data_IF_782706424992
#
_entry.id   IF_782706424992
#
_cell.length_a   1.000
_cell.length_b   1.000
_cell.length_c   1.000
_cell.angle_alpha   90.00
_cell.angle_beta   90.00
_cell.angle_gamma   90.00
#
_symmetry.space_group_name_H-M   'P 1'
#
loop_
_entity.id
_entity.type
_entity.pdbx_description
1 polymer ?
#
# COMPACT_ATOMS: atom_id res chain seq x y z
N UNK A 1 -8.83 20.75 7.87
CA UNK A 1 -9.60 20.22 9.17
C UNK A 1 -9.10 20.87 10.44
N UNK A 2 -8.38 21.42 11.16
CA UNK A 2 -9.08 22.10 12.64
C UNK A 2 -9.16 23.23 12.29
N UNK A 3 -8.35 24.03 11.35
CA UNK A 3 -9.33 25.26 10.59
C UNK A 3 -10.81 25.41 10.27
N UNK A 4 -11.27 24.49 9.61
CA UNK A 4 -12.45 24.16 9.67
C UNK A 4 -13.46 23.87 10.68
N UNK A 5 -13.09 22.88 11.53
CA UNK A 5 -13.43 23.10 12.57
C UNK A 5 -13.88 24.05 13.32
N UNK A 6 -12.61 25.05 13.88
CA UNK A 6 -12.87 26.41 13.96
C UNK A 6 -13.51 27.25 13.66
N UNK A 7 -13.63 27.18 12.12
CA UNK A 7 -14.54 28.13 11.13
C UNK A 7 -16.26 27.71 11.49
N UNK A 8 -16.49 26.62 11.97
CA UNK A 8 -17.75 26.05 12.22
C UNK A 8 -18.33 26.52 13.96
N UNK A 9 -17.34 26.30 14.39
CA UNK A 9 -17.25 26.85 16.15
C UNK A 9 -17.34 25.41 16.90
N UNK A 10 -16.79 24.38 15.92
CA UNK A 10 -16.76 22.99 16.76
C UNK A 10 -15.63 23.02 17.75
N UNK A 11 -15.92 22.25 18.49
CA UNK A 11 -14.34 21.64 19.83
C UNK A 11 -13.79 23.13 20.18
N UNK A 12 -13.71 24.31 19.56
CA UNK A 12 -13.57 25.62 20.17
C UNK A 12 -13.47 25.69 21.90
N UNK A 13 -12.34 26.37 22.63
CA UNK A 13 -12.13 26.38 23.84
C UNK A 13 -11.98 27.30 24.56
N UNK A 14 -11.47 28.47 23.58
CA UNK A 14 -11.12 29.93 23.95
C UNK A 14 -11.27 31.02 22.90
N UNK A 15 -11.42 31.76 23.43
CA UNK A 15 -11.90 33.38 22.10
C UNK A 15 -10.94 34.57 22.37
N UNK A 16 -10.80 35.03 21.69
CA UNK A 16 -9.38 35.85 21.90
C UNK A 16 -9.86 37.58 21.27
N UNK A 17 -9.40 38.34 21.97
CA UNK A 17 -9.70 39.81 21.74
C UNK A 17 -10.87 40.04 21.49
N UNK A 18 -10.60 41.65 20.85
CA UNK A 18 -12.10 42.59 21.29
C UNK A 18 -13.31 41.79 20.49
N UNK A 19 -12.86 40.98 19.28
CA UNK A 19 -13.76 40.34 18.36
C UNK A 19 -14.39 39.08 18.51
N UNK A 20 -13.68 38.70 19.70
CA UNK A 20 -13.89 37.26 20.33
C UNK A 20 -13.70 36.06 19.25
N UNK A 21 -12.42 36.16 18.50
CA UNK A 21 -12.21 35.53 17.30
C UNK A 21 -11.85 33.85 18.18
N UNK A 22 -12.92 32.80 18.01
CA UNK A 22 -12.66 31.48 18.55
C UNK A 22 -11.83 30.70 17.82
N UNK A 23 -11.07 29.89 18.87
CA UNK A 23 -9.48 29.38 18.59
C UNK A 23 -9.80 28.36 19.31
N UNK A 24 -9.22 27.17 19.17
CA UNK A 24 -8.64 25.81 20.23
C UNK A 24 -7.09 26.48 20.45
N UNK A 25 -7.38 26.66 22.25
CA UNK A 25 -5.99 26.72 22.76
C UNK A 25 -4.65 26.13 22.61
N UNK A 26 -5.05 24.74 22.46
CA UNK A 26 -4.22 23.65 22.14
C UNK A 26 -3.18 24.26 20.67
N UNK A 27 -3.64 24.64 19.84
CA UNK A 27 -3.26 25.29 18.39
C UNK A 27 -2.43 26.31 18.58
N UNK A 28 -3.14 27.32 19.23
CA UNK A 28 -2.57 28.67 19.89
C UNK A 28 -1.15 28.09 20.82
N UNK A 29 -1.59 27.17 21.83
CA UNK A 29 -0.22 26.93 22.20
C UNK A 29 1.09 26.66 21.89
N UNK A 30 0.87 25.62 20.58
CA UNK A 30 1.68 24.96 20.20
C UNK A 30 2.54 26.18 19.24
N UNK A 31 2.18 27.69 19.12
CA UNK A 31 2.78 28.27 18.47
C UNK A 31 3.37 29.67 19.42
N UNK A 32 2.84 29.94 20.35
CA UNK A 32 2.95 30.86 21.45
C UNK A 32 2.77 30.33 22.69
N UNK A 33 4.09 31.13 23.78
CA UNK A 33 4.04 30.62 24.91
C UNK A 33 3.52 31.35 25.93
N UNK A 34 2.21 32.52 25.52
CA UNK A 34 1.45 33.09 26.16
C UNK A 34 0.09 31.92 26.08
N UNK A 35 -0.08 31.55 24.81
CA UNK A 35 -1.59 30.10 25.25
C UNK A 35 -0.57 29.56 25.51
N UNK A 36 0.14 28.88 25.32
CA UNK A 36 1.19 28.00 27.09
C UNK A 36 0.73 28.06 28.05
N UNK A 37 0.90 29.61 28.17
CA UNK A 37 0.68 29.70 29.96
C UNK A 37 -1.01 29.68 30.23
N UNK A 38 -1.32 29.80 29.63
CA UNK A 38 -3.06 30.46 29.87
C UNK A 38 -3.61 28.71 29.61
N UNK A 39 -2.64 27.64 29.11
CA UNK A 39 -2.82 26.27 28.87
C UNK A 39 -2.54 25.46 30.18
N UNK A 40 -1.26 25.78 31.15
CA UNK A 40 -1.20 25.59 32.29
C UNK A 40 -2.07 25.93 33.61
N UNK A 41 -3.05 27.26 33.41
CA UNK A 41 -3.52 27.54 34.47
C UNK A 41 -4.90 27.16 34.62
N UNK A 42 -5.15 26.63 35.82
CA UNK A 42 -6.54 26.18 36.07
C UNK A 42 -7.95 26.27 35.72
N UNK A 43 -8.46 25.82 34.35
CA UNK A 43 -9.91 26.19 33.90
C UNK A 43 -11.12 26.45 35.57
N UNK A 44 -11.68 27.70 34.89
CA UNK A 44 -12.79 27.57 35.59
C UNK A 44 -14.21 26.54 34.94
N UNK A 45 -15.06 25.89 35.29
CA UNK A 45 -15.54 25.12 34.88
C UNK A 45 -16.66 26.21 34.25
N UNK A 46 -16.70 26.27 32.83
CA UNK A 46 -18.04 26.99 32.43
C UNK A 46 -18.50 27.35 31.31
N UNK A 47 -18.57 28.95 30.97
CA UNK A 47 -18.24 29.67 29.67
C UNK A 47 -17.13 29.34 28.82
N UNK A 48 -17.39 29.92 27.73
CA UNK A 48 -16.25 30.18 26.56
C UNK A 48 -15.04 30.93 27.36
N UNK A 49 -13.64 30.85 27.74
CA UNK A 49 -12.96 31.90 28.48
C UNK A 49 -12.53 32.90 27.62
N UNK A 50 -12.95 33.91 28.01
CA UNK A 50 -12.02 35.63 26.65
C UNK A 50 -11.04 35.64 27.38
N UNK A 51 -10.02 35.65 26.39
CA UNK A 51 -8.49 35.84 26.55
C UNK A 51 -8.48 37.26 25.66
N UNK A 52 -7.81 38.37 26.95
CA UNK A 52 -7.96 39.69 26.10
C UNK A 52 -6.41 39.83 25.73
N UNK A 53 -6.33 40.41 24.47
CA UNK A 53 -4.95 40.64 23.44
C UNK A 53 -4.14 41.36 24.96
N UNK A 54 -2.86 41.15 24.99
CA UNK A 54 -1.99 41.66 25.13
C UNK A 54 -1.52 43.60 24.82
N UNK A 55 -1.48 44.27 25.60
CA UNK A 55 -0.99 45.78 24.86
C UNK A 55 0.15 45.52 24.19
N UNK A 56 0.22 46.47 23.29
CA UNK A 56 0.86 46.43 21.65
C UNK A 56 0.25 45.63 20.48
N UNK A 57 -0.84 44.59 21.03
CA UNK A 57 -0.85 43.68 19.54
C UNK A 57 -2.36 44.07 19.56
N UNK A 58 -1.96 44.56 17.80
CA UNK A 58 -2.72 44.83 16.81
C UNK A 58 -4.20 43.32 16.87
N UNK A 59 -5.17 43.77 16.24
CA UNK A 59 -5.71 43.06 15.78
C UNK A 59 -5.56 42.14 14.61
N UNK A 60 -5.21 42.92 13.12
CA UNK A 60 -3.53 42.53 12.24
C UNK A 60 -3.29 41.32 12.44
N UNK A 61 -2.57 41.87 13.86
CA UNK A 61 -1.10 41.23 14.17
C UNK A 61 -1.51 39.91 14.81
N UNK A 62 -2.36 40.04 15.15
CA UNK A 62 -3.02 38.61 16.01
C UNK A 62 -3.64 37.93 14.69
N UNK A 63 -4.46 38.41 14.03
CA UNK A 63 -5.36 37.53 12.52
C UNK A 63 -3.89 36.67 11.83
N UNK A 64 -2.79 37.43 12.01
CA UNK A 64 -1.66 36.92 11.17
C UNK A 64 -0.99 35.70 11.86
N UNK A 65 -0.95 35.90 13.18
CA UNK A 65 -0.59 34.75 14.33
C UNK A 65 -1.46 33.48 14.31
N UNK A 66 -2.75 33.87 14.78
CA UNK A 66 -4.22 32.93 13.93
C UNK A 66 -3.61 31.80 13.00
N UNK A 67 -3.66 33.19 12.15
CA UNK A 67 -3.62 32.30 10.06
C UNK A 67 -2.54 31.78 10.22
N UNK A 68 -1.47 31.79 10.92
CA UNK A 68 0.11 31.10 11.03
C UNK A 68 -0.24 29.21 11.80
N UNK A 69 -1.27 30.06 12.71
CA UNK A 69 -1.00 28.30 13.62
C UNK A 69 -1.91 27.46 12.93
N UNK A 70 -2.63 27.97 12.29
CA UNK A 70 -3.88 26.96 11.71
C UNK A 70 -3.00 26.56 10.15
N UNK A 71 -2.39 27.86 9.57
CA UNK A 71 -2.21 27.27 8.14
C UNK A 71 -0.76 27.04 7.63
N UNK A 72 0.10 27.58 8.56
CA UNK A 72 1.37 28.12 8.59
C UNK A 72 1.99 29.02 7.47
N UNK A 73 0.91 29.66 7.04
CA UNK A 73 0.50 31.02 6.48
C UNK A 73 1.26 32.44 6.91
N UNK A 74 1.67 33.21 6.26
CA UNK A 74 1.51 34.92 7.09
C UNK A 74 0.68 35.29 6.08
N UNK A 75 -0.09 36.79 6.38
CA UNK A 75 -0.76 37.49 5.38
C UNK A 75 0.47 38.36 5.23
N UNK A 76 0.27 39.29 3.68
CA UNK A 76 1.39 39.85 3.22
C UNK A 76 0.73 40.89 3.43
N UNK A 77 2.33 42.11 4.25
CA UNK A 77 1.28 43.43 4.61
C UNK A 77 1.86 43.43 5.72
N UNK A 78 2.28 44.98 6.25
CA UNK A 78 2.40 45.04 8.09
C UNK A 78 3.11 44.00 8.70
N UNK A 79 4.54 43.65 8.46
CA UNK A 79 4.85 43.28 8.50
C UNK A 79 5.37 43.05 10.14
N UNK A 80 5.79 44.81 10.61
CA UNK A 80 6.27 45.38 11.77
C UNK A 80 4.85 45.12 12.78
N UNK A 81 3.83 45.40 12.15
CA UNK A 81 2.78 44.84 13.31
C UNK A 81 2.51 43.59 13.59
N UNK A 82 3.13 42.17 12.75
CA UNK A 82 3.07 41.36 12.98
C UNK A 82 4.18 40.62 13.60
N UNK A 83 5.37 41.37 13.40
CA UNK A 83 6.37 41.10 14.41
C UNK A 83 6.10 41.48 15.49
N UNK A 84 5.22 42.29 16.33
CA UNK A 84 5.33 42.85 17.10
C UNK A 84 3.97 42.11 18.33
N UNK A 85 3.30 41.52 17.43
CA UNK A 85 2.05 40.97 17.97
C UNK A 85 2.91 39.66 18.17
N UNK A 86 3.45 39.51 17.31
CA UNK A 86 4.49 37.94 17.80
C UNK A 86 5.74 38.03 19.04
N UNK A 87 6.22 38.96 18.77
CA UNK A 87 6.54 39.22 20.28
C UNK A 87 5.94 39.31 21.69
N UNK A 88 5.03 39.69 21.80
CA UNK A 88 4.08 39.95 22.73
C UNK A 88 2.93 38.88 22.82
N UNK A 89 2.97 38.39 22.23
CA UNK A 89 2.44 36.43 22.24
C UNK A 89 3.32 36.05 22.40
N UNK A 90 4.84 36.09 22.23
CA UNK A 90 5.88 34.72 22.82
C UNK A 90 5.51 33.73 21.76
N UNK A 91 5.04 34.05 20.05
CA UNK A 91 5.22 33.37 19.07
C UNK A 91 6.65 33.60 18.08
N UNK A 92 7.81 32.70 18.63
CA UNK A 92 9.10 32.73 18.21
C UNK A 92 9.01 32.19 16.74
N UNK A 93 8.26 31.65 16.60
CA UNK A 93 8.09 30.76 14.17
C UNK A 93 7.85 32.04 13.51
N UNK A 94 6.52 32.51 14.30
CA UNK A 94 6.15 33.95 13.59
C UNK A 94 7.20 34.99 13.76
N UNK A 95 7.81 35.45 14.79
CA UNK A 95 8.90 36.94 14.83
C UNK A 95 9.71 36.11 13.85
N UNK A 96 10.15 35.17 13.85
CA UNK A 96 11.43 34.74 13.11
C UNK A 96 10.83 35.01 11.74
N UNK A 97 9.96 34.82 11.55
CA UNK A 97 9.35 34.83 10.05
C UNK A 97 9.61 36.30 9.28
N UNK A 98 9.46 37.57 10.44
CA UNK A 98 9.01 38.82 10.44
C UNK A 98 9.96 39.58 10.08
N UNK A 99 11.30 38.68 10.62
CA UNK A 99 12.89 38.94 10.83
C UNK A 99 13.93 39.69 9.78
N UNK A 100 13.79 40.97 9.81
CA UNK A 100 14.83 40.89 8.63
C UNK A 100 16.33 40.63 8.24
N UNK A 101 16.20 39.51 7.55
CA UNK A 101 17.74 39.09 7.28
C UNK A 101 19.03 39.84 7.53
N UNK A 102 19.95 39.25 7.84
CA UNK A 102 21.76 40.11 7.86
C UNK A 102 21.93 40.13 6.47
N UNK A 103 22.43 41.25 5.96
CA UNK A 103 22.72 41.15 4.95
C UNK A 103 21.56 41.77 3.35
N UNK A 104 20.27 41.80 4.15
CA UNK A 104 19.08 42.30 2.69
C UNK A 104 18.93 41.15 2.03
N UNK A 105 19.82 39.90 2.08
CA UNK A 105 19.18 38.85 1.36
C UNK A 105 17.91 38.13 1.86
N UNK A 106 17.08 38.27 0.31
CA UNK A 106 15.41 37.59 0.21
C UNK A 106 15.41 36.66 1.08
N UNK A 107 14.18 36.58 2.17
CA UNK A 107 13.89 35.37 3.02
C UNK A 107 13.51 34.11 2.37
N UNK A 108 14.53 32.66 3.09
CA UNK A 108 13.63 31.90 1.97
C UNK A 108 12.06 31.76 2.46
N UNK A 109 10.96 31.50 1.08
CA UNK A 109 9.59 30.76 1.49
C UNK A 109 9.52 30.44 2.71
N UNK A 110 8.50 30.38 3.29
CA UNK A 110 8.05 29.38 4.68
C UNK A 110 7.32 29.23 3.49
N UNK A 111 7.85 27.66 3.86
CA UNK A 111 7.01 26.62 3.30
C UNK A 111 5.55 26.15 4.36
N UNK A 112 4.52 26.32 4.06
CA UNK A 112 3.34 26.14 4.84
C UNK A 112 3.22 24.65 5.48
N UNK A 113 3.42 23.63 4.40
CA UNK A 113 3.66 22.06 5.21
C UNK A 113 4.43 22.10 6.36
N UNK A 114 5.85 22.56 6.30
CA UNK A 114 6.63 22.18 7.16
C UNK A 114 6.24 22.87 8.52
N UNK A 115 5.48 24.53 8.40
CA UNK A 115 4.97 24.88 9.55
C UNK A 115 3.95 23.85 10.69
N UNK A 116 3.07 23.66 9.42
CA UNK A 116 2.34 22.64 10.09
C UNK A 116 2.02 21.98 10.64
N UNK A 117 3.30 20.83 10.36
CA UNK A 117 3.98 19.61 11.00
C UNK A 117 4.74 20.17 12.01
N UNK A 118 5.22 21.48 12.41
CA UNK A 118 5.91 21.44 13.62
C UNK A 118 4.86 21.88 14.41
N UNK A 119 3.87 22.48 13.82
CA UNK A 119 2.74 22.99 14.82
C UNK A 119 2.37 21.29 15.47
N UNK A 120 1.91 20.39 14.76
CA UNK A 120 1.23 19.12 14.81
C UNK A 120 2.35 18.25 15.94
N UNK A 121 3.85 18.36 15.64
CA UNK A 121 4.85 18.11 16.54
C UNK A 121 4.87 18.91 18.12
N UNK A 122 4.41 20.42 18.25
CA UNK A 122 4.15 20.71 18.99
C UNK A 122 2.80 20.40 19.91
N UNK A 123 2.02 20.19 19.32
CA UNK A 123 0.60 19.39 19.79
C UNK A 123 0.97 18.37 20.19
N UNK A 124 1.31 17.37 19.79
CA UNK A 124 1.81 15.90 20.34
C UNK A 124 2.67 15.91 21.37
N UNK A 125 3.99 17.08 21.77
CA UNK A 125 4.28 17.17 22.95
C UNK A 125 3.60 17.76 23.64
N UNK A 126 2.56 18.73 23.86
CA UNK A 126 1.72 19.20 24.71
C UNK A 126 0.38 18.04 25.07
N UNK A 127 0.44 16.96 24.28
CA UNK A 127 -0.37 15.86 24.72
C UNK A 127 0.22 14.74 25.86
N UNK A 128 2.14 14.77 25.44
CA UNK A 128 2.54 13.67 26.18
C UNK A 128 3.21 14.33 27.33
N UNK A 129 3.06 15.56 27.80
CA UNK A 129 2.69 16.07 28.96
C UNK A 129 1.41 16.42 29.79
N UNK A 130 0.12 16.09 29.20
CA UNK A 130 -0.86 15.66 29.63
C UNK A 130 -1.79 17.06 29.87
N UNK A 131 -1.00 17.96 28.32
CA UNK A 131 -1.25 19.41 28.48
C UNK A 131 -2.62 19.93 27.16
N UNK A 132 -4.04 20.32 27.60
CA UNK A 132 -4.79 20.74 26.38
C UNK A 132 -5.56 19.50 26.59
N UNK A 133 -5.65 18.10 26.95
CA UNK A 133 -6.12 17.05 27.04
C UNK A 133 -7.55 17.53 27.95
N UNK A 134 -8.72 17.29 26.86
CA UNK A 134 -9.80 17.68 27.38
C UNK A 134 -11.05 16.95 27.65
N UNK A 135 -10.70 15.55 27.28
CA UNK A 135 -11.75 14.45 27.26
C UNK A 135 -10.53 13.11 27.65
N UNK A 136 -11.28 12.37 28.48
CA UNK A 136 -10.61 11.09 28.86
C UNK A 136 -11.71 9.66 28.06
N UNK A 137 -10.85 8.90 27.58
CA UNK A 137 -11.86 7.89 26.76
C UNK A 137 -10.99 6.50 27.44
N UNK A 138 -12.30 5.83 28.18
CA UNK A 138 -12.23 4.37 28.69
C UNK A 138 -11.83 3.37 27.57
N UNK A 139 -11.02 2.71 27.21
CA UNK A 139 -10.82 1.61 25.92
C UNK A 139 -10.16 0.24 26.93
N UNK A 140 -11.17 -1.06 26.70
CA UNK A 140 -11.60 -1.71 27.83
C UNK A 140 -11.45 -1.37 29.13
N UNK A 141 -10.03 -1.69 29.88
CA UNK A 141 -9.32 -1.39 31.15
C UNK A 141 -8.93 -0.27 31.42
N UNK A 142 -8.42 0.37 30.14
CA UNK A 142 -7.48 1.31 30.24
C UNK A 142 -8.28 2.91 30.14
N UNK A 143 -7.67 3.98 30.56
CA UNK A 143 -8.55 5.40 30.91
C UNK A 143 -7.60 5.96 29.95
N UNK A 144 -7.15 6.78 28.67
CA UNK A 144 -6.40 7.51 27.96
C UNK A 144 -7.02 8.88 27.72
N UNK A 145 -5.87 9.96 28.23
CA UNK A 145 -6.89 11.39 28.12
C UNK A 145 -6.11 11.55 26.70
N UNK A 146 -7.15 12.42 25.84
CA UNK A 146 -6.94 12.53 24.48
C UNK A 146 -7.34 14.25 24.48
N UNK A 147 -6.88 14.70 23.59
CA UNK A 147 -7.37 15.99 22.54
C UNK A 147 -8.69 15.55 21.32
N UNK A 148 -9.60 16.24 22.03
CA UNK A 148 -10.70 15.64 20.94
C UNK A 148 -10.33 16.73 19.63
N UNK A 149 -9.77 17.89 19.36
CA UNK A 149 -9.33 18.19 18.28
C UNK A 149 -8.25 17.39 17.18
N UNK A 150 -7.71 16.57 17.98
CA UNK A 150 -6.62 15.84 17.17
C UNK A 150 -7.18 14.46 16.16
N UNK A 151 -7.93 13.77 17.08
CA UNK A 151 -8.74 12.73 16.75
C UNK A 151 -9.89 13.18 15.54
N UNK A 152 -10.46 14.36 15.98
CA UNK A 152 -11.74 14.57 15.01
C UNK A 152 -10.95 14.91 13.81
N UNK A 153 -9.44 15.40 13.76
CA UNK A 153 -8.97 15.77 12.15
C UNK A 153 -8.29 14.63 11.69
N UNK A 154 -8.38 13.77 12.11
CA UNK A 154 -7.52 12.18 11.65
C UNK A 154 -8.78 11.40 11.61
N UNK A 155 -9.50 11.44 12.52
CA UNK A 155 -10.33 9.94 12.41
C UNK A 155 -12.23 10.61 12.15
N UNK A 156 -13.04 10.28 10.85
CA UNK A 156 -14.04 10.73 10.94
C UNK A 156 -15.11 10.02 12.12
N UNK A 157 -15.12 8.61 12.33
CA UNK A 157 -15.49 8.65 13.82
C UNK A 157 -15.80 9.36 15.24
N UNK A 158 -14.44 9.99 15.84
CA UNK A 158 -14.46 10.74 16.14
C UNK A 158 -14.84 12.25 16.32
N UNK A 159 -14.42 12.31 15.02
CA UNK A 159 -15.38 13.54 14.53
C UNK A 159 -16.51 13.86 14.71
N UNK A 160 -17.38 12.70 14.59
CA UNK A 160 -18.72 12.66 14.15
C UNK A 160 -19.61 12.58 15.92
N UNK A 161 -18.61 11.53 16.47
CA UNK A 161 -19.02 11.48 17.76
C UNK A 161 -18.82 12.45 18.80
N UNK A 162 -17.90 13.89 18.42
CA UNK A 162 -17.79 14.83 19.06
C UNK A 162 -18.33 15.92 18.83
N UNK A 163 -19.00 16.06 17.40
CA UNK A 163 -19.68 17.34 16.78
C UNK A 163 -21.24 17.11 16.80
N UNK A 164 -21.50 15.63 16.44
CA UNK A 164 -22.88 15.50 16.45
C UNK A 164 -23.45 15.42 18.13
N UNK A 165 -24.89 16.08 17.77
CA UNK A 165 -25.83 16.02 19.42
C UNK A 165 -26.42 14.70 19.72
N UNK A 166 -25.27 13.64 19.98
CA UNK A 166 -25.49 12.25 20.50
C UNK A 166 -25.92 12.15 21.66
N UNK A 167 -25.37 11.15 22.58
CA UNK A 167 -26.00 11.16 23.94
C UNK A 167 -24.25 11.34 25.00
N UNK A 168 -23.76 10.92 23.73
CA UNK A 168 -21.95 10.77 24.43
C UNK A 168 -21.34 12.74 24.53
N UNK A 169 -22.01 13.53 23.61
CA UNK A 169 -22.24 14.72 23.67
C UNK A 169 -22.27 15.44 24.85
N UNK A 170 -23.40 14.75 25.67
CA UNK A 170 -24.36 15.38 27.34
C UNK A 170 -22.99 14.88 28.00
N UNK A 171 -22.41 14.07 28.27
CA UNK A 171 -21.33 12.96 28.45
C UNK A 171 -20.38 13.73 29.62
N UNK A 172 -20.82 14.10 30.70
CA UNK A 172 -19.95 14.70 31.75
C UNK A 172 -18.19 14.51 31.60
N UNK A 173 -17.80 15.68 31.24
CA UNK A 173 -16.51 15.80 30.61
C UNK A 173 -14.97 15.34 32.60
N UNK A 174 -16.10 15.70 33.39
CA UNK A 174 -15.32 14.67 35.03
C UNK A 174 -15.14 13.57 34.83
N UNK A 175 -16.20 12.37 33.76
CA UNK A 175 -16.13 10.53 33.97
C UNK A 175 -15.68 10.21 32.68
N UNK A 176 -14.36 9.18 32.55
CA UNK A 176 -14.20 9.00 31.50
C UNK A 176 -15.21 8.19 30.45
N UNK A 177 -15.03 8.97 29.20
CA UNK A 177 -16.06 7.88 27.98
C UNK A 177 -15.48 7.19 27.75
N UNK A 178 -17.05 6.16 28.01
CA UNK A 178 -16.45 4.81 27.98
C UNK A 178 -16.56 4.31 25.92
N UNK A 179 -15.80 3.91 25.46
CA UNK A 179 -15.63 3.51 23.82
C UNK A 179 -15.25 1.99 23.88
N UNK A 180 -15.80 1.22 22.97
CA UNK A 180 -15.74 0.05 22.23
C UNK A 180 -14.44 -0.63 21.65
N UNK A 181 -13.93 0.54 22.03
CA UNK A 181 -12.32 0.62 21.53
C UNK A 181 -11.76 -0.53 22.37
N UNK A 182 -10.26 -1.28 21.46
CA UNK A 182 -9.48 -2.12 21.93
C UNK A 182 -7.68 -0.71 22.52
N UNK A 183 -7.92 -0.99 23.65
CA UNK A 183 -6.41 -0.01 23.69
C UNK A 183 -5.61 0.29 22.93
N UNK A 184 -5.37 -1.04 22.29
CA UNK A 184 -4.51 -0.66 20.78
C UNK A 184 -4.75 -0.10 19.82
N UNK A 185 -6.18 0.13 19.35
CA UNK A 185 -6.56 0.43 18.25
C UNK A 185 -6.52 2.06 18.84
N UNK A 186 -7.33 2.42 20.17
CA UNK A 186 -7.06 3.60 20.52
C UNK A 186 -5.55 4.52 20.02
N UNK A 187 -4.77 3.86 20.73
CA UNK A 187 -3.26 4.18 20.77
C UNK A 187 -2.80 4.41 19.60
N UNK A 188 -2.98 3.63 18.32
CA UNK A 188 -2.61 3.84 16.79
C UNK A 188 -3.04 4.89 16.41
N UNK A 189 -4.75 5.03 16.26
CA UNK A 189 -5.27 6.33 16.05
C UNK A 189 -4.57 7.34 16.54
N UNK A 190 -4.03 7.78 17.99
CA UNK A 190 -3.98 8.37 18.61
C UNK A 190 -2.43 8.90 18.00
N UNK A 191 -1.29 7.97 17.97
CA UNK A 191 -0.23 7.95 17.59
C UNK A 191 -0.10 8.41 16.14
N UNK A 192 -1.28 8.01 14.96
CA UNK A 192 -1.58 8.73 14.16
C UNK A 192 -2.28 9.75 13.99
N UNK A 193 -2.35 10.72 14.64
CA UNK A 193 -2.97 12.08 14.71
C UNK A 193 -1.95 13.20 14.85
N UNK A 194 -0.91 12.38 15.35
CA UNK A 194 0.18 13.45 15.95
C UNK A 194 1.41 13.42 14.93
N UNK A 195 1.75 11.75 14.64
CA UNK A 195 2.70 11.62 13.71
C UNK A 195 2.71 11.23 11.95
N UNK A 196 1.02 11.39 11.76
CA UNK A 196 0.48 11.22 10.01
C UNK A 196 1.44 10.12 9.90
N UNK A 197 2.12 8.93 10.41
CA UNK A 197 2.48 7.71 10.45
C UNK A 197 2.09 5.92 10.87
N UNK A 198 2.47 5.68 9.87
CA UNK A 198 2.43 3.99 10.97
C UNK A 198 3.83 2.68 10.35
N UNK A 199 4.16 2.85 11.74
CA UNK A 199 5.30 1.97 11.48
C UNK A 199 4.94 0.61 12.63
N UNK A 200 5.84 -0.42 12.00
CA UNK A 200 5.47 -1.52 12.68
C UNK A 200 5.94 -2.84 12.17
N UNK A 201 6.13 -3.77 12.79
CA UNK A 201 5.80 -5.08 12.14
C UNK A 201 4.69 -5.65 10.73
N UNK A 202 4.67 -6.04 10.09
CA UNK A 202 3.90 -6.27 9.17
C UNK A 202 2.34 -6.43 9.55
N UNK A 203 1.99 -7.50 10.70
CA UNK A 203 0.67 -7.36 11.06
C UNK A 203 -0.29 -6.50 11.85
N UNK A 204 1.38 -5.29 12.08
CA UNK A 204 0.12 -4.42 12.79
C UNK A 204 -0.01 -2.85 11.73
N UNK A 205 0.47 -3.96 10.28
CA UNK A 205 0.12 -2.48 9.38
C UNK A 205 -0.96 -3.09 8.87
N UNK A 206 -1.24 -4.19 9.08
CA UNK A 206 -2.48 -5.21 8.58
C UNK A 206 -3.43 -4.83 9.54
N UNK A 207 -3.36 -4.43 10.92
CA UNK A 207 -4.62 -4.41 11.90
C UNK A 207 -4.63 -2.97 11.78
N UNK A 208 -3.71 -1.79 11.36
CA UNK A 208 -3.91 -0.68 11.28
C UNK A 208 -4.58 -0.27 10.26
N UNK A 209 -4.93 -1.45 9.22
CA UNK A 209 -5.68 -0.96 7.84
C UNK A 209 -7.19 -1.38 8.51
N UNK A 210 -7.40 -2.45 8.75
CA UNK A 210 -8.33 -2.92 9.67
C UNK A 210 -9.49 -1.32 10.49
N UNK A 211 -8.53 -0.94 11.62
CA UNK A 211 -8.84 -0.36 12.33
C UNK A 211 -9.26 0.85 11.80
N UNK A 212 -8.38 1.40 10.63
CA UNK A 212 -8.55 2.25 9.90
C UNK A 212 -9.69 2.43 9.02
N UNK A 213 -10.15 1.35 8.44
CA UNK A 213 -11.48 1.33 7.76
C UNK A 213 -12.53 1.04 8.88
N UNK A 214 -12.38 0.42 10.09
CA UNK A 214 -13.83 0.40 11.00
C UNK A 214 -13.97 1.39 11.87
N UNK A 215 -12.95 2.38 11.87
CA UNK A 215 -13.17 3.86 12.32
C UNK A 215 -13.01 5.07 12.08
N UNK A 216 -12.94 4.83 10.48
CA UNK A 216 -13.06 5.44 9.15
C UNK A 216 -11.85 6.80 9.20
N UNK A 217 -10.40 5.86 9.46
CA UNK A 217 -9.22 7.23 9.58
C UNK A 217 -8.62 7.33 8.13
N UNK A 218 -9.38 7.61 7.31
CA UNK A 218 -8.89 7.53 5.82
C UNK A 218 -7.51 8.07 5.82
N UNK A 219 -7.11 8.84 5.98
CA UNK A 219 -5.37 9.13 5.78
C UNK A 219 -4.75 8.14 6.55
N UNK A 220 -4.58 7.42 7.00
CA UNK A 220 -4.12 5.87 7.66
C UNK A 220 -4.61 4.88 6.27
N UNK A 221 -5.61 4.55 6.30
CA UNK A 221 -5.83 3.63 5.49
C UNK A 221 -4.87 4.08 4.17
N UNK A 222 -4.81 5.25 3.29
CA UNK A 222 -4.34 5.50 2.34
C UNK A 222 -2.66 5.08 2.36
N UNK A 223 -2.27 5.48 3.64
CA UNK A 223 -0.52 4.91 3.65
C UNK A 223 -0.92 3.59 3.84
N UNK A 224 -1.90 2.46 4.33
CA UNK A 224 -1.52 0.96 4.18
C UNK A 224 -1.59 0.50 2.84
N UNK A 225 -2.47 1.17 1.99
CA UNK A 225 -2.98 0.71 1.13
C UNK A 225 -1.65 0.94 -0.08
N UNK A 226 -1.06 2.14 0.02
CA UNK A 226 0.16 2.33 -0.60
C UNK A 226 1.14 0.99 -0.31
N UNK A 227 1.20 0.79 0.88
CA UNK A 227 2.25 -0.15 1.29
C UNK A 227 1.61 -1.83 0.97
N UNK A 228 0.57 -2.28 0.72
CA UNK A 228 0.16 -3.10 0.41
C UNK A 228 0.03 -3.00 -1.30
N UNK A 229 0.45 -1.92 -1.68
CA UNK A 229 0.74 -1.82 -3.58
C UNK A 229 1.86 -1.87 -4.02
N UNK A 230 2.97 -1.19 -3.39
CA UNK A 230 4.05 -0.73 -3.10
C UNK A 230 5.16 -2.19 -2.85
N UNK A 231 5.15 -2.35 -1.78
CA UNK A 231 5.53 -3.14 -0.69
C UNK A 231 5.16 -4.62 -0.91
N UNK A 232 4.52 -5.22 -1.68
CA UNK A 232 4.62 -6.32 -2.21
C UNK A 232 5.23 -7.53 -1.98
N UNK A 233 5.86 -8.37 -1.28
CA UNK A 233 6.72 -9.40 -1.21
C UNK A 233 5.96 -10.90 -1.08
N UNK A 234 6.61 -11.95 -1.47
CA UNK A 234 6.12 -13.44 -1.58
C UNK A 234 5.63 -13.77 -0.56
N UNK A 235 5.72 -13.52 0.81
CA UNK A 235 5.54 -13.43 2.22
C UNK A 235 4.15 -12.70 2.36
N UNK A 236 4.06 -11.36 2.01
CA UNK A 236 3.13 -10.72 2.43
C UNK A 236 1.64 -10.50 1.59
N UNK A 237 1.93 -10.74 -0.32
CA UNK A 237 1.14 -11.23 -0.83
C UNK A 237 0.12 -11.64 -0.36
N UNK A 238 -0.17 -13.13 0.23
CA UNK A 238 -1.04 -14.12 0.63
C UNK A 238 -2.18 -12.71 0.81
N UNK A 239 -1.61 -12.02 2.42
CA UNK A 239 -2.24 -11.66 3.53
C UNK A 239 -3.03 -10.57 3.03
N UNK A 240 -2.23 -9.29 1.82
CA UNK A 240 -2.69 -8.35 1.24
C UNK A 240 -4.41 -9.10 0.02
N UNK A 241 -3.81 -10.32 -0.23
CA UNK A 241 -4.95 -10.89 -1.36
C UNK A 241 -5.83 -11.10 -0.37
N UNK A 242 -6.15 -11.76 0.56
CA UNK A 242 -7.11 -12.11 1.91
C UNK A 242 -7.53 -10.56 2.22
N UNK A 243 -7.09 -9.79 2.48
CA UNK A 243 -7.53 -9.24 3.19
C UNK A 243 -8.46 -7.95 2.59
N UNK A 244 -8.00 -7.78 0.81
CA UNK A 244 -8.43 -7.32 -0.15
C UNK A 244 -9.66 -7.78 -0.43
N UNK A 245 -9.62 -9.03 -0.29
CA UNK A 245 -11.22 -10.04 -0.46
C UNK A 245 -12.03 -9.85 0.42
N UNK A 246 -11.85 -9.73 2.00
CA UNK A 246 -12.49 -9.13 3.23
C UNK A 246 -13.00 -8.08 2.94
N UNK A 247 -12.52 -7.21 2.57
CA UNK A 247 -12.52 -5.41 2.83
C UNK A 247 -13.45 -5.09 1.10
N UNK A 248 -13.21 -6.15 0.43
CA UNK A 248 -13.85 -5.93 -0.61
C UNK A 248 -12.85 -4.91 -1.55
N UNK A 249 -11.82 -4.84 -1.86
CA UNK A 249 -11.03 -3.71 -2.13
C UNK A 249 -10.20 -4.33 -3.23
N UNK A 250 -11.11 -4.35 -4.06
CA UNK A 250 -10.80 -4.57 -5.64
C UNK A 250 -9.50 -4.20 -6.42
N UNK A 251 -9.21 -3.05 -5.93
CA UNK A 251 -8.17 -2.38 -7.13
C UNK A 251 -6.79 -3.00 -6.48
N UNK A 252 -6.43 -3.04 -4.83
CA UNK A 252 -5.39 -3.43 -3.83
C UNK A 252 -5.89 -5.32 -4.48
N UNK A 253 -6.37 -5.67 -4.47
CA UNK A 253 -6.78 -7.30 -4.35
C UNK A 253 -6.17 -7.94 -5.77
N UNK A 254 -6.45 -7.31 -7.01
CA UNK A 254 -5.99 -7.51 -8.36
C UNK A 254 -4.49 -7.34 -8.28
N UNK A 255 -4.20 -6.40 -8.07
CA UNK A 255 -2.69 -5.76 -7.72
C UNK A 255 -1.93 -6.80 -6.81
N UNK A 256 -2.39 -7.36 -5.75
CA UNK A 256 -1.98 -8.59 -5.42
C UNK A 256 -2.27 -9.90 -5.82
N UNK A 257 -3.50 -10.30 -6.85
CA UNK A 257 -3.70 -11.48 -7.51
C UNK A 257 -2.54 -11.45 -8.42
N UNK A 258 -2.72 -10.52 -9.35
CA UNK A 258 -1.33 -10.39 -10.26
C UNK A 258 0.24 -10.61 -9.92
N UNK A 259 0.68 -9.94 -8.71
CA UNK A 259 1.86 -10.44 -8.44
C UNK A 259 2.02 -11.72 -7.62
N UNK A 260 0.77 -12.17 -6.75
CA UNK A 260 1.16 -13.78 -6.51
C UNK A 260 0.84 -14.77 -7.86
N UNK A 261 0.08 -14.36 -9.12
CA UNK A 261 0.46 -15.14 -10.06
C UNK A 261 1.50 -15.06 -10.70
N UNK A 262 2.30 -13.93 -10.79
CA UNK A 262 3.68 -13.79 -11.59
C UNK A 262 4.87 -14.30 -10.56
N UNK A 263 4.89 -14.71 -9.26
CA UNK A 263 5.76 -15.14 -8.47
C UNK A 263 5.39 -16.29 -7.66
N UNK A 264 4.50 -16.93 -8.17
CA UNK A 264 3.44 -17.75 -7.52
C UNK A 264 4.79 -19.33 -6.87
N UNK A 265 6.11 -19.74 -7.47
CA UNK A 265 6.92 -20.95 -7.17
C UNK A 265 7.47 -20.38 -5.84
N UNK A 266 7.82 -18.81 -5.29
CA UNK A 266 8.43 -17.77 -4.08
C UNK A 266 7.29 -18.05 -3.43
N UNK A 267 6.16 -17.51 -3.58
CA UNK A 267 5.03 -17.80 -2.98
C UNK A 267 4.55 -18.77 -2.27
N UNK A 268 4.33 -19.61 -2.99
CA UNK A 268 4.26 -21.05 -2.10
C UNK A 268 5.35 -22.04 -1.12
N UNK A 269 6.28 -21.36 -1.44
CA UNK A 269 7.69 -21.46 -0.42
C UNK A 269 7.39 -20.84 1.01
N UNK A 270 6.65 -19.62 1.09
CA UNK A 270 6.74 -19.06 2.22
C UNK A 270 5.92 -19.80 3.43
N UNK A 271 5.53 -19.39 4.57
CA UNK A 271 4.45 -20.36 5.07
C UNK A 271 3.01 -19.47 5.25
N UNK A 272 3.38 -18.17 4.55
CA UNK A 272 1.97 -17.45 4.41
C UNK A 272 1.16 -17.62 3.29
N UNK A 273 1.39 -18.64 2.35
CA UNK A 273 0.96 -19.25 1.54
C UNK A 273 -0.11 -20.39 2.01
N UNK A 274 0.28 -20.90 3.21
CA UNK A 274 -0.58 -21.68 3.94
C UNK A 274 -2.07 -21.12 4.72
N UNK A 275 -1.50 -19.63 5.01
CA UNK A 275 -2.87 -18.94 5.71
C UNK A 275 -3.75 -18.64 5.06
N UNK A 276 -3.49 -18.84 3.12
CA UNK A 276 -4.56 -18.63 2.56
C UNK A 276 -5.89 -19.15 2.78
N UNK A 277 -7.19 -18.27 2.56
CA UNK A 277 -8.62 -19.01 2.51
C UNK A 277 -8.88 -19.62 0.92
N UNK A 278 -9.35 -21.29 1.07
CA UNK A 278 -9.54 -22.00 0.24
C UNK A 278 -9.53 -21.75 -0.96
N UNK A 279 -11.00 -20.55 -1.09
CA UNK A 279 -11.92 -19.82 -2.34
C UNK A 279 -10.62 -19.50 -2.99
N UNK A 280 -9.62 -18.48 -2.39
CA UNK A 280 -8.86 -17.84 -2.87
C UNK A 280 -7.58 -18.72 -3.61
N UNK A 281 -7.26 -19.68 -3.11
CA UNK A 281 -5.98 -20.81 -3.68
C UNK A 281 -6.99 -20.96 -5.02
N UNK A 282 -8.08 -21.71 -4.83
CA UNK A 282 -8.85 -22.03 -6.20
C UNK A 282 -9.16 -21.31 -7.34
N UNK A 283 -8.96 -19.75 -6.90
CA UNK A 283 -9.14 -18.86 -7.44
C UNK A 283 -7.81 -18.88 -8.27
N UNK A 284 -6.56 -18.72 -7.67
CA UNK A 284 -5.03 -18.76 -8.28
C UNK A 284 -4.66 -19.99 -8.69
N UNK A 285 -5.08 -21.05 -8.23
CA UNK A 285 -5.32 -22.44 -9.39
C UNK A 285 -6.03 -22.21 -10.11
N UNK A 286 -7.00 -22.12 -10.54
CA UNK A 286 -7.94 -21.99 -11.55
C UNK A 286 -6.91 -20.82 -13.10
N UNK A 287 -6.64 -19.99 -12.45
CA UNK A 287 -5.81 -18.44 -13.07
C UNK A 287 -5.08 -19.71 -14.63
N UNK A 288 -5.64 -18.87 -15.64
CA UNK A 288 -4.24 -18.97 -16.72
C UNK A 288 -2.96 -18.16 -16.68
N UNK A 289 -3.14 -17.45 -16.32
CA UNK A 289 -1.57 -16.54 -15.66
C UNK A 289 -0.80 -17.22 -14.48
N UNK A 290 -1.24 -18.44 -13.63
CA UNK A 290 -0.34 -18.80 -13.08
C UNK A 290 1.01 -19.03 -13.41
N UNK A 291 2.11 -18.56 -13.00
CA UNK A 291 3.19 -18.46 -13.52
C UNK A 291 4.17 -19.93 -12.41
N UNK A 292 3.98 -21.18 -13.14
CA UNK A 292 4.16 -22.70 -12.79
C UNK A 292 5.17 -23.13 -14.14
N UNK A 293 6.33 -23.98 -14.12
CA UNK A 293 6.67 -24.54 -15.04
C UNK A 293 5.63 -25.41 -16.19
N UNK A 294 5.20 -26.70 -14.91
CA UNK A 294 4.82 -27.67 -14.20
C UNK A 294 3.33 -27.96 -13.99
N UNK A 295 2.21 -28.61 -14.78
CA UNK A 295 1.23 -28.22 -14.02
C UNK A 295 1.25 -29.50 -12.62
N UNK A 296 2.39 -30.80 -12.24
CA UNK A 296 3.11 -30.91 -11.26
C UNK A 296 3.39 -30.02 -10.18
N UNK A 297 3.72 -28.87 -10.18
CA UNK A 297 4.42 -27.37 -9.58
C UNK A 297 2.65 -27.09 -8.55
N UNK A 298 1.99 -26.94 -9.33
CA UNK A 298 0.43 -26.66 -9.09
C UNK A 298 -0.02 -27.48 -7.97
N UNK A 299 0.08 -28.82 -8.21
CA UNK A 299 -0.21 -29.96 -7.72
C UNK A 299 0.12 -30.07 -6.27
N UNK A 300 1.57 -29.32 -6.34
CA UNK A 300 2.74 -29.92 -5.20
C UNK A 300 1.93 -28.53 -4.23
N UNK A 301 1.98 -27.41 -4.71
CA UNK A 301 1.08 -26.28 -4.41
C UNK A 301 0.06 -26.54 -3.30
N UNK A 302 -0.91 -27.02 -3.83
CA UNK A 302 -2.27 -27.73 -3.63
C UNK A 302 -2.36 -28.73 -2.39
N UNK A 303 -1.39 -29.62 -2.84
CA UNK A 303 -1.08 -30.77 -1.67
C UNK A 303 -0.68 -30.08 -0.81
N UNK A 304 0.52 -29.08 -0.85
CA UNK A 304 1.27 -28.71 0.52
C UNK A 304 -0.15 -27.69 1.49
N UNK A 305 -0.80 -26.95 0.57
CA UNK A 305 -1.81 -26.58 1.45
C UNK A 305 -2.94 -27.27 2.47
N UNK A 306 -3.01 -28.33 1.27
CA UNK A 306 -4.27 -29.27 2.27
C UNK A 306 -3.54 -30.23 3.04
N UNK A 307 -2.58 -30.48 3.24
CA UNK A 307 -1.61 -31.15 4.35
C UNK A 307 -1.44 -30.15 5.50
N UNK A 308 -1.00 -29.43 5.66
CA UNK A 308 -1.38 -27.93 6.60
C UNK A 308 -2.53 -27.74 7.18
N UNK A 309 -3.75 -27.50 6.30
CA UNK A 309 -4.93 -27.55 6.67
C UNK A 309 -5.68 -28.59 7.09
N UNK A 310 -5.04 -29.21 7.33
CA UNK A 310 -5.75 -30.25 8.22
C UNK A 310 -6.33 -31.92 6.84
N UNK A 311 -6.05 -31.91 5.71
CA UNK A 311 -6.43 -33.06 5.28
C UNK A 311 -8.40 -33.06 5.16
N UNK A 312 -8.72 -32.13 5.29
CA UNK A 312 -10.44 -32.29 5.64
C UNK A 312 -11.02 -31.92 5.03
N UNK A 313 -11.81 -33.63 5.02
CA UNK A 313 -13.56 -33.23 4.27
C UNK A 313 -12.88 -33.39 2.72
N UNK A 314 -12.98 -35.02 2.45
CA UNK A 314 -12.92 -35.14 0.80
C UNK A 314 -13.57 -34.24 -0.33
N UNK A 315 -14.26 -33.22 0.41
CA UNK A 315 -15.46 -32.21 -0.72
C UNK A 315 -14.19 -30.97 -0.80
N UNK A 316 -13.36 -30.59 0.21
CA UNK A 316 -12.59 -29.76 -0.17
C UNK A 316 -11.17 -30.48 -0.78
N UNK A 317 -10.83 -30.97 -0.67
CA UNK A 317 -9.58 -31.60 -1.23
C UNK A 317 -9.91 -31.78 -2.78
N UNK A 318 -11.59 -32.31 -3.01
CA UNK A 318 -12.08 -32.42 -4.88
C UNK A 318 -11.93 -31.10 -4.87
N UNK A 319 -12.48 -30.06 -4.71
CA UNK A 319 -12.77 -28.40 -4.76
C UNK A 319 -10.81 -28.22 -5.50
N UNK A 320 -10.24 -27.99 -4.16
CA UNK A 320 -8.96 -27.47 -4.56
C UNK A 320 -7.92 -28.12 -5.72
N UNK A 321 -8.37 -29.93 -5.59
CA UNK A 321 -7.50 -30.54 -6.57
C UNK A 321 -8.42 -30.89 -7.62
N UNK A 322 -9.52 -30.48 -8.00
CA UNK A 322 -9.70 -30.06 -9.10
C UNK A 322 -9.94 -28.85 -10.06
N UNK A 323 -8.88 -28.12 -9.43
CA UNK A 323 -8.66 -26.57 -10.18
C UNK A 323 -6.85 -27.23 -10.58
N UNK A 324 -6.31 -28.31 -10.61
CA UNK A 324 -5.23 -28.86 -11.32
C UNK A 324 -5.43 -29.49 -12.21
N UNK A 325 -4.99 -29.29 -13.63
CA UNK A 325 -5.20 -29.77 -14.98
C UNK A 325 -4.02 -30.85 -15.06
N UNK A 326 -4.64 -31.93 -14.51
CA UNK A 326 -3.87 -33.36 -14.97
C UNK A 326 -4.37 -33.43 -16.16
N UNK A 327 -4.80 -33.44 -16.79
CA UNK A 327 -4.49 -33.33 -19.02
C UNK A 327 -3.39 -32.62 -19.15
N UNK A 328 -2.66 -31.58 -18.68
CA UNK A 328 -1.99 -31.14 -18.94
C UNK A 328 0.11 -31.64 -18.64
N UNK A 329 -0.12 -32.89 -17.34
CA UNK A 329 1.00 -33.11 -17.06
C UNK A 329 1.47 -34.58 -17.76
N UNK A 330 2.74 -34.48 -18.16
CA UNK A 330 3.36 -35.26 -18.77
C UNK A 330 3.36 -36.76 -18.31
N UNK A 331 3.67 -38.04 -19.16
CA UNK A 331 2.88 -39.33 -18.17
C UNK A 331 4.17 -39.39 -16.75
N UNK A 332 5.33 -38.96 -16.80
CA UNK A 332 6.41 -39.04 -16.09
C UNK A 332 6.29 -38.08 -14.57
N UNK A 333 5.18 -37.06 -14.86
CA UNK A 333 4.54 -36.39 -14.22
C UNK A 333 3.53 -37.06 -13.35
N UNK A 334 2.49 -37.67 -14.41
CA UNK A 334 1.00 -38.59 -13.70
C UNK A 334 1.72 -39.59 -12.40
N UNK A 335 2.92 -40.19 -12.86
CA UNK A 335 3.06 -41.44 -11.92
C UNK A 335 3.76 -40.50 -10.73
N UNK A 336 3.89 -39.85 -10.64
CA UNK A 336 4.34 -38.46 -9.51
C UNK A 336 3.17 -38.35 -8.43
N UNK A 337 2.31 -38.56 -8.86
CA UNK A 337 0.90 -37.78 -7.72
C UNK A 337 0.90 -38.75 -6.96
N UNK A 338 0.59 -39.75 -6.48
CA UNK A 338 0.55 -40.45 -5.29
C UNK A 338 1.47 -40.58 -4.55
N UNK A 339 2.68 -40.01 -4.55
CA UNK A 339 3.58 -39.63 -3.52
C UNK A 339 3.59 -37.87 -3.54
N UNK A 340 3.31 -37.10 -4.44
CA UNK A 340 3.03 -35.93 -4.20
C UNK A 340 1.75 -35.67 -2.90
N UNK A 341 0.58 -36.35 -3.36
CA UNK A 341 -0.66 -36.05 -2.58
C UNK A 341 -1.04 -36.69 -1.26
N UNK A 342 0.34 -37.28 -0.79
CA UNK A 342 0.44 -38.36 0.33
C UNK A 342 0.05 -37.52 1.36
N UNK A 343 -1.08 -37.33 2.09
CA UNK A 343 -1.80 -37.26 3.35
C UNK A 343 -2.66 -36.08 2.91
N UNK A 344 -2.72 -36.14 1.37
CA UNK A 344 -3.58 -34.84 1.37
C UNK A 344 -5.01 -34.95 0.55
N UNK A 345 -5.01 -36.16 -0.13
CA UNK A 345 -6.45 -36.81 -0.14
C UNK A 345 -6.37 -38.42 -0.72
N UNK A 346 -7.50 -38.41 -0.63
CA UNK A 346 -7.38 -40.53 -0.84
C UNK A 346 -6.56 -40.63 -2.13
N UNK A 347 -6.57 -42.03 -1.88
CA UNK A 347 -6.32 -42.38 -3.62
C UNK A 347 -7.35 -42.44 -4.51
N UNK A 348 -8.74 -42.80 -4.05
CA UNK A 348 -9.85 -43.10 -4.79
C UNK A 348 -10.39 -41.99 -5.45
N UNK A 349 -10.36 -40.57 -4.61
CA UNK A 349 -10.81 -39.40 -5.30
C UNK A 349 -9.31 -39.31 -6.30
N UNK A 350 -8.44 -39.09 -5.81
CA UNK A 350 -7.27 -38.83 -6.95
C UNK A 350 -7.65 -39.56 -8.27
N UNK A 351 -7.70 -41.16 -8.49
CA UNK A 351 -8.16 -41.90 -9.31
C UNK A 351 -9.17 -41.30 -10.33
N UNK A 352 -10.24 -40.72 -9.59
CA UNK A 352 -11.44 -40.40 -9.91
C UNK A 352 -11.14 -38.98 -10.70
N UNK A 353 -10.08 -37.77 -10.14
CA UNK A 353 -10.14 -36.56 -10.70
C UNK A 353 -9.45 -36.71 -11.88
N UNK A 354 -8.30 -37.74 -11.67
CA UNK A 354 -7.42 -37.66 -13.54
C UNK A 354 -8.19 -38.63 -14.08
N UNK A 355 -8.98 -39.14 -14.15
CA UNK A 355 -9.76 -39.76 -15.15
C UNK A 355 -10.94 -39.01 -15.55
N UNK A 356 -11.43 -38.23 -14.75
CA UNK A 356 -12.12 -37.12 -15.38
C UNK A 356 -11.60 -36.10 -15.96
N UNK A 357 -10.25 -35.66 -15.26
CA UNK A 357 -9.65 -34.41 -16.53
C UNK A 357 -8.80 -35.42 -17.84
N UNK A 358 -8.80 -36.52 -18.27
CA UNK A 358 -8.37 -37.49 -18.88
C UNK A 358 -9.66 -37.85 -20.16
N UNK A 359 -10.70 -37.25 -19.89
CA UNK A 359 -11.90 -37.71 -20.55
C UNK A 359 -12.22 -36.91 -22.03
N UNK A 360 -12.42 -37.94 -23.17
CA UNK A 360 -12.77 -37.12 -24.84
C UNK A 360 -13.88 -36.19 -24.28
N UNK A 361 -14.42 -35.45 -23.15
CA UNK A 361 -16.14 -34.82 -23.34
C UNK A 361 -15.37 -33.51 -22.96
N UNK A 362 -14.59 -33.66 -22.40
CA UNK A 362 -14.39 -31.65 -21.91
C UNK A 362 -13.56 -30.82 -23.44
N UNK A 363 -14.43 -30.68 -23.80
CA UNK A 363 -13.79 -29.30 -24.49
C UNK A 363 -13.05 -28.20 -23.39
N UNK A 364 -11.28 -29.03 -23.42
CA UNK A 364 -10.95 -27.89 -22.50
C UNK A 364 -10.83 -26.18 -22.85
N UNK A 365 -11.67 -25.50 -22.11
CA UNK A 365 -12.08 -24.13 -22.23
C UNK A 365 -10.90 -23.14 -21.61
N UNK A 366 -9.71 -24.24 -21.33
CA UNK A 366 -8.42 -23.34 -20.53
C UNK A 366 -7.11 -23.33 -21.74
N UNK A 367 -6.55 -22.08 -21.52
CA UNK A 367 -5.03 -22.04 -22.64
C UNK A 367 -4.55 -23.07 -21.82
N UNK A 368 -3.60 -23.69 -22.29
CA UNK A 368 -2.58 -24.46 -21.67
C UNK A 368 -1.46 -23.06 -20.76
N UNK A 369 -1.20 -22.79 -20.00
CA UNK A 369 -0.76 -22.15 -18.95
C UNK A 369 0.56 -21.34 -19.65
N UNK A 370 0.68 -20.28 -19.64
CA UNK A 370 1.53 -20.27 -21.25
C UNK A 370 1.21 -18.53 -21.42
N UNK A 371 2.58 -17.76 -21.31
CA UNK A 371 2.26 -16.20 -21.60
C UNK A 371 1.84 -16.14 -23.02
N UNK A 372 0.80 -15.12 -22.59
CA UNK A 372 0.33 -14.44 -24.01
C UNK A 372 1.51 -14.25 -25.31
N UNK A 373 2.47 -13.61 -24.94
CA UNK A 373 3.39 -13.37 -25.85
C UNK A 373 4.93 -14.35 -25.46
N UNK A 374 5.30 -15.02 -26.92
CA UNK A 374 6.84 -15.49 -26.45
C UNK A 374 7.72 -14.54 -27.25
N UNK A 375 8.85 -14.10 -27.08
CA UNK A 375 9.88 -13.36 -27.60
C UNK A 375 10.87 -14.36 -28.22
N UNK A 376 10.29 -14.49 -29.73
CA UNK A 376 11.47 -15.48 -30.05
C UNK A 376 12.54 -14.39 -31.22
N UNK A 377 13.98 -14.80 -30.93
CA UNK A 377 14.96 -14.66 -31.59
C UNK A 377 15.49 -15.35 -32.61
N UNK A 378 15.30 -14.47 -33.99
CA UNK A 378 15.18 -15.49 -35.39
C UNK A 378 16.81 -15.14 -35.42
N UNK A 379 18.12 -15.83 -35.60
CA UNK A 379 19.67 -15.53 -36.48
C UNK A 379 20.13 -14.97 -35.47
N UNK A 380 21.05 -14.08 -35.59
CA UNK A 380 21.87 -12.94 -35.59
C UNK A 380 23.15 -13.07 -35.22
N UNK A 381 24.69 -12.64 -34.67
CA UNK A 381 25.70 -13.11 -35.06
C UNK A 381 25.81 -13.40 -33.57
N UNK A 382 26.56 -14.47 -33.32
CA UNK A 382 27.39 -14.92 -32.35
C UNK A 382 28.90 -14.84 -32.40
N UNK A 383 29.47 -13.73 -31.17
CA UNK A 383 30.55 -13.61 -31.11
C UNK A 383 31.45 -14.77 -31.07
N UNK A 384 32.82 -15.25 -31.47
CA UNK A 384 33.89 -16.42 -31.70
C UNK A 384 34.31 -15.86 -29.91
N UNK A 385 34.13 -16.88 -29.25
CA UNK A 385 35.06 -17.21 -27.83
C UNK A 385 36.54 -16.00 -27.87
N UNK A 386 36.76 -15.56 -28.48
CA UNK A 386 37.58 -14.38 -28.76
C UNK A 386 37.28 -13.08 -28.54
N UNK A 387 36.25 -13.34 -29.28
CA UNK A 387 35.42 -11.52 -29.51
C UNK A 387 35.98 -11.26 -30.94
N UNK A 388 36.67 -12.01 -31.38
CA UNK A 388 37.56 -11.19 -32.60
C UNK A 388 36.95 -11.31 -34.06
N UNK A 389 35.36 -12.07 -33.86
CA UNK A 389 34.96 -12.43 -35.21
C UNK A 389 33.43 -12.65 -34.73
N UNK A 390 32.45 -12.58 -36.27
CA UNK A 390 31.11 -12.53 -35.70
C UNK A 390 30.72 -13.73 -36.39
N UNK A 391 30.25 -15.06 -35.91
CA UNK A 391 29.64 -15.68 -37.13
C UNK A 391 28.08 -15.99 -37.04
N UNK A 392 27.56 -15.55 -37.97
CA UNK A 392 25.92 -16.02 -38.24
C UNK A 392 25.38 -17.27 -37.51
N UNK A 393 24.00 -17.00 -37.09
CA UNK A 393 23.92 -18.22 -35.93
C UNK A 393 22.69 -18.59 -37.21
N UNK A 394 22.80 -20.29 -36.89
CA UNK A 394 21.18 -20.87 -37.95
C UNK A 394 20.41 -21.45 -36.62
N UNK A 395 20.69 -21.06 -35.54
CA UNK A 395 19.85 -21.39 -34.58
C UNK A 395 18.36 -20.34 -34.58
N UNK A 396 17.16 -20.77 -33.98
CA UNK A 396 16.33 -19.87 -33.41
C UNK A 396 16.37 -20.13 -32.27
N UNK A 397 16.01 -18.92 -31.33
CA UNK A 397 16.03 -19.03 -29.81
C UNK A 397 14.48 -18.73 -29.26
N UNK A 398 13.88 -19.15 -28.11
CA UNK A 398 12.64 -18.39 -27.94
C UNK A 398 12.65 -18.63 -26.41
N UNK A 399 12.84 -17.10 -25.83
CA UNK A 399 12.91 -17.09 -24.33
C UNK A 399 11.36 -17.67 -23.24
N UNK A 400 12.25 -18.96 -22.88
CA UNK A 400 11.73 -20.03 -22.27
C UNK A 400 10.58 -19.60 -21.34
N UNK A 401 11.69 -18.78 -20.50
CA UNK A 401 11.42 -18.51 -19.10
C UNK A 401 11.89 -17.27 -18.47
N UNK A 402 11.48 -16.06 -18.05
CA UNK A 402 12.23 -15.05 -17.15
C UNK A 402 11.93 -15.66 -15.46
N UNK A 403 13.44 -15.47 -15.48
CA UNK A 403 13.51 -15.80 -13.74
C UNK A 403 13.56 -14.37 -12.92
N UNK A 404 13.48 -13.62 -13.24
CA UNK A 404 13.32 -12.47 -12.35
C UNK A 404 12.27 -11.41 -12.98
N UNK A 405 11.43 -10.81 -12.18
CA UNK A 405 10.56 -9.72 -12.57
C UNK A 405 11.46 -8.42 -11.39
N UNK A 406 11.97 -8.18 -10.38
CA UNK A 406 12.43 -7.73 -9.84
C UNK A 406 13.76 -7.11 -10.26
N UNK A 407 13.95 -5.79 -10.64
CA UNK A 407 15.33 -5.08 -11.20
C UNK A 407 15.73 -4.62 -12.39
N UNK A 408 16.47 -4.12 -12.83
CA UNK A 408 17.11 -3.65 -14.39
C UNK A 408 17.31 -4.63 -15.31
N UNK A 409 18.18 -5.85 -14.32
CA UNK A 409 18.22 -6.92 -15.37
C UNK A 409 17.46 -8.09 -15.39
N UNK A 410 16.54 -8.41 -16.09
CA UNK A 410 15.79 -9.55 -16.46
C UNK A 410 16.68 -10.44 -16.75
N UNK A 411 16.95 -11.53 -15.92
CA UNK A 411 17.80 -13.17 -16.61
C UNK A 411 16.62 -13.93 -17.36
N UNK A 412 17.10 -14.21 -18.04
CA UNK A 412 16.23 -15.23 -19.24
C UNK A 412 16.82 -16.39 -19.73
N UNK A 413 15.75 -17.45 -19.07
CA UNK A 413 16.23 -19.01 -19.94
C UNK A 413 15.71 -18.79 -21.17
N UNK A 414 17.18 -19.07 -21.82
CA UNK A 414 16.85 -19.12 -23.55
C UNK A 414 16.65 -20.51 -24.10
N UNK A 415 15.86 -21.18 -25.09
CA UNK A 415 15.67 -22.49 -25.18
C UNK A 415 15.64 -22.18 -26.99
N UNK A 416 16.56 -23.45 -27.42
CA UNK A 416 17.00 -23.43 -29.17
C UNK A 416 15.24 -24.03 -29.46
N UNK A 417 14.19 -22.76 -30.39
CA UNK A 417 13.07 -23.30 -31.01
C UNK A 417 13.24 -23.83 -31.98
N UNK A 418 14.38 -24.05 -32.64
CA UNK A 418 15.11 -24.96 -34.11
C UNK A 418 16.14 -24.40 -34.77
N UNK A 419 16.40 -24.61 -36.23
CA UNK A 419 17.27 -24.37 -36.81
C UNK A 419 16.95 -23.94 -38.22
N UNK A 420 17.53 -23.02 -39.04
CA UNK A 420 17.05 -22.85 -40.33
C UNK A 420 17.78 -23.74 -41.29
N UNK A 421 17.15 -24.87 -41.92
CA UNK A 421 17.89 -26.00 -42.73
C UNK A 421 18.34 -25.47 -43.69
N UNK A 422 18.67 -24.33 -44.25
CA UNK A 422 19.37 -23.84 -45.49
C UNK A 422 21.03 -23.38 -44.80
N UNK A 423 20.99 -23.85 -43.48
CA UNK A 423 22.33 -22.64 -43.08
C UNK A 423 21.81 -21.18 -42.14
N UNK A 424 22.99 -20.78 -41.68
CA UNK A 424 23.04 -19.46 -40.89
C UNK A 424 22.91 -18.26 -41.78
N UNK A 425 21.46 -17.34 -40.97
CA UNK A 425 21.16 -16.16 -41.96
C UNK A 425 21.04 -14.81 -41.16
N UNK A 426 20.94 -13.80 -41.49
CA UNK A 426 21.04 -12.64 -41.38
C UNK A 426 20.15 -12.05 -42.27
N UNK A 427 19.58 -10.70 -42.42
CA UNK A 427 18.58 -9.73 -42.54
C UNK A 427 17.28 -10.29 -42.97
N UNK A 428 17.07 -11.42 -42.15
CA UNK A 428 15.66 -12.00 -42.40
C UNK A 428 14.47 -10.83 -41.91
N UNK A 429 12.93 -10.66 -42.91
CA UNK A 429 12.25 -10.82 -41.93
C UNK A 429 11.23 -11.49 -41.78
N UNK A 430 10.68 -11.31 -40.15
CA UNK A 430 10.40 -12.33 -39.88
C UNK A 430 8.20 -11.50 -39.50
N UNK A 431 7.58 -12.30 -39.87
CA UNK A 431 6.13 -12.20 -39.47
C UNK A 431 4.91 -13.37 -38.76
N UNK A 432 4.36 -12.82 -38.17
CA UNK A 432 3.34 -13.67 -37.17
C UNK A 432 1.70 -13.80 -37.64
N UNK A 433 1.40 -15.28 -38.11
CA UNK A 433 0.09 -15.03 -38.74
C UNK A 433 -0.40 -16.55 -37.98
N UNK A 434 -1.85 -16.27 -37.55
CA UNK A 434 -2.29 -17.38 -36.86
C UNK A 434 -0.96 -18.10 -35.58
N UNK A 435 -0.51 -17.50 -34.88
CA UNK A 435 0.24 -18.26 -33.95
C UNK A 435 1.40 -18.83 -34.83
N UNK A 436 1.64 -18.49 -35.68
CA UNK A 436 2.61 -19.26 -36.59
C UNK A 436 3.93 -18.06 -37.00
N UNK A 437 4.99 -18.26 -36.86
CA UNK A 437 6.38 -17.64 -36.97
C UNK A 437 6.73 -17.98 -38.38
N UNK A 438 6.70 -17.21 -39.49
CA UNK A 438 7.26 -16.96 -40.70
C UNK A 438 8.53 -16.20 -40.82
N UNK A 439 9.41 -17.12 -41.20
CA UNK A 439 10.67 -16.07 -41.60
C UNK A 439 11.21 -16.45 -43.20
N UNK A 440 11.32 -14.90 -43.30
CA UNK A 440 11.01 -14.55 -44.98
C UNK A 440 12.91 -14.49 -45.47
N UNK A 441 12.97 -15.02 -46.08
CA UNK A 441 14.25 -14.63 -47.13
C UNK A 441 15.86 -14.66 -45.97
N UNK A 442 16.14 -13.72 -46.45
CA UNK A 442 17.45 -13.59 -45.05
C UNK A 442 19.27 -13.70 -46.43
N UNK A 443 20.10 -13.29 -45.71
CA UNK A 443 21.57 -13.78 -46.96
C UNK A 443 22.79 -14.75 -46.18
N UNK A 444 23.49 -15.69 -46.40
CA UNK A 444 24.31 -15.92 -46.03
C UNK A 444 25.71 -15.28 -45.69
N UNK A 445 26.11 -14.56 -46.73
CA UNK A 445 26.82 -13.23 -46.76
C UNK A 445 26.42 -11.81 -47.49
N UNK A 446 27.49 -10.90 -47.27
CA UNK A 446 27.40 -9.54 -47.44
C UNK A 446 26.91 -9.13 -48.52
N UNK A 447 26.51 -10.29 -49.94
CA UNK A 447 26.60 -10.41 -51.04
C UNK A 447 25.53 -9.27 -51.72
N UNK A 448 25.49 -8.58 -52.73
CA UNK A 448 24.22 -8.24 -53.78
C UNK A 448 23.42 -9.05 -53.93
N UNK A 449 24.00 -10.46 -54.65
CA UNK A 449 22.98 -11.21 -55.40
C UNK A 449 22.95 -12.74 -54.68
N UNK A 450 23.08 -12.57 -52.80
CA UNK A 450 23.11 -13.70 -51.86
C UNK A 450 21.81 -13.35 -51.16
N UNK A 451 20.68 -12.65 -51.80
CA UNK A 451 19.41 -12.87 -51.01
C UNK A 451 18.39 -13.67 -51.82
N UNK A 452 17.80 -14.77 -50.16
CA UNK A 452 16.93 -15.94 -51.05
C UNK A 452 15.77 -15.66 -50.83
N UNK A 453 14.89 -16.39 -51.78
CA UNK A 453 13.57 -16.06 -51.44
C UNK A 453 12.81 -17.15 -51.14
N UNK A 454 13.17 -17.88 -49.57
CA UNK A 454 12.51 -19.16 -49.03
C UNK A 454 11.71 -18.00 -48.14
N UNK A 455 10.81 -19.08 -47.73
CA UNK A 455 9.98 -19.02 -46.35
C UNK A 455 9.86 -20.18 -45.67
N UNK A 456 10.02 -20.18 -44.37
CA UNK A 456 10.23 -21.11 -43.54
C UNK A 456 9.23 -20.53 -42.17
N UNK A 457 8.60 -21.95 -41.64
CA UNK A 457 7.50 -21.88 -41.09
C UNK A 457 7.55 -22.28 -39.61
#
# INVERSE_FOLDING_TARGET
AADELRAAGQLVDVAVGPERDVAHAVVLASVSSFFLRFLEEERPHGALPHVPLPPGVTLWGWRAVLAFAYGGTLPHGREKEVQEAALALGAPRVAAACAPQPGGAPQPPLEPLEQQWETLRSMGQLHDSGLGCDLRLQAGDEVIPVQRLALSCSCDFFRALFTCPMREAAHDPATPLPTRLAPAELRLLLSFAYTGAVAGPWPAVLEAAETSLRYQAWGLLTLCLDVFTRGLTPETGPDVLAFAADYGLAHVGRAAEDFILATFPSVVATPAFLDLPAHLLIRLLRSDALNVLHELEALEAASRWLVANGGGEDDEAEEVLSSVRFALMSGQELKKIPAVTAGAASPGLLHQLVVASLSPTAQLPCRVRSWPEVLVVCGGDKLTTDMAARQPSRQLWFAHRFLSAVGLVKRVEWRPLGHFPDGPRFRHAVVVIGNALYVLGGKHYYGARDTLASVYR
#
